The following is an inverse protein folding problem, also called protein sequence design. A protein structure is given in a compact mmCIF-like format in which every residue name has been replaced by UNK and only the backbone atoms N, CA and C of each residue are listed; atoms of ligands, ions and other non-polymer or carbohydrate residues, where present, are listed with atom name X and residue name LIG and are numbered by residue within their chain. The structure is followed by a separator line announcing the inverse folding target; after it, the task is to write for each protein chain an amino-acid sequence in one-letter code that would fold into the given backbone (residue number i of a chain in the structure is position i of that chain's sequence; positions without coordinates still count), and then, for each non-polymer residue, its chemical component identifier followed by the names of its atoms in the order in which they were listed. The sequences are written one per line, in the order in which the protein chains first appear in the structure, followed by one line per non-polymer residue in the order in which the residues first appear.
data_IF_520224780708
#
_entry.id   IF_520224780708
#
_cell.length_a   1.000
_cell.length_b   1.000
_cell.length_c   1.000
_cell.angle_alpha   90.00
_cell.angle_beta   90.00
_cell.angle_gamma   90.00
#
_symmetry.space_group_name_H-M   'P 1'
#
loop_
_entity.id
_entity.type
_entity.pdbx_description
1 polymer ?
#
# COMPACT_ATOMS: atom_id res chain seq x y z
N UNK A 1 4.94 11.90 23.69
CA UNK A 1 5.55 11.27 22.23
C UNK A 1 5.13 10.25 22.32
N UNK A 2 3.97 9.47 21.64
CA UNK A 2 4.47 8.02 21.48
C UNK A 2 4.41 7.60 20.34
N UNK A 3 5.84 7.01 20.09
CA UNK A 3 5.96 6.14 18.99
C UNK A 3 5.10 5.54 18.90
N UNK A 4 3.90 5.67 17.57
CA UNK A 4 3.20 4.37 17.34
C UNK A 4 4.04 2.80 16.45
N UNK A 5 4.13 1.76 17.01
CA UNK A 5 4.34 0.88 16.30
C UNK A 5 4.29 0.79 15.12
N UNK A 6 5.53 -0.10 13.96
CA UNK A 6 5.21 0.08 12.51
C UNK A 6 4.01 -1.36 12.36
N UNK A 7 2.74 -0.84 11.79
CA UNK A 7 1.73 -1.62 11.24
C UNK A 7 0.32 -0.93 11.85
N UNK A 8 0.40 -0.32 13.23
CA UNK A 8 -1.12 0.93 13.23
C UNK A 8 -1.66 1.60 12.59
N UNK A 9 -2.19 1.63 11.56
CA UNK A 9 -3.19 1.67 10.52
C UNK A 9 -3.64 3.61 10.70
N UNK A 10 -3.15 4.71 10.29
CA UNK A 10 -3.32 5.40 10.84
C UNK A 10 -4.77 6.17 10.36
N UNK A 11 -5.24 6.75 11.68
CA UNK A 11 -6.95 6.90 10.97
C UNK A 11 -6.57 8.45 10.23
N UNK A 12 -7.37 8.49 9.29
CA UNK A 12 -7.50 9.46 7.77
C UNK A 12 -7.18 10.80 8.41
N UNK A 13 -7.95 11.40 9.66
CA UNK A 13 -7.89 12.79 10.17
C UNK A 13 -6.34 13.11 10.71
N UNK A 14 -5.97 11.88 11.35
CA UNK A 14 -4.27 12.01 11.60
C UNK A 14 -3.02 12.38 10.39
N UNK A 15 -3.40 11.35 9.43
CA UNK A 15 -2.97 11.80 7.92
C UNK A 15 -3.22 13.24 7.55
N UNK A 16 -4.32 13.49 7.51
CA UNK A 16 -4.91 14.94 6.74
C UNK A 16 -4.36 15.96 8.02
N UNK A 17 -3.98 15.96 8.98
CA UNK A 17 -3.60 16.68 10.12
C UNK A 17 -1.72 17.13 9.71
N UNK A 18 -1.42 15.86 9.87
CA UNK A 18 0.62 15.71 9.04
C UNK A 18 0.55 16.43 8.09
N UNK A 19 0.04 16.14 6.80
CA UNK A 19 0.17 16.55 5.86
C UNK A 19 -0.47 18.37 5.87
N UNK A 20 -1.70 18.77 6.47
CA UNK A 20 -1.52 20.19 6.86
C UNK A 20 -0.49 20.39 7.59
N UNK A 21 0.36 20.22 8.68
CA UNK A 21 0.93 21.11 9.29
C UNK A 21 2.06 20.65 8.82
N UNK A 22 2.32 20.32 7.85
CA UNK A 22 3.80 19.97 6.78
C UNK A 22 3.73 21.10 5.93
N UNK A 23 2.24 21.24 5.24
CA UNK A 23 2.60 22.47 4.39
C UNK A 23 2.03 23.70 5.12
N UNK A 24 2.19 23.97 6.45
CA UNK A 24 2.23 25.36 6.97
C UNK A 24 0.73 25.88 6.96
N UNK A 25 -0.21 25.22 6.93
CA UNK A 25 -1.72 26.25 6.94
C UNK A 25 -2.44 25.90 8.17
N UNK A 26 -3.25 26.27 8.35
CA UNK A 26 -4.07 26.34 9.88
C UNK A 26 -5.24 25.85 9.23
N UNK A 27 -5.58 25.02 10.62
CA UNK A 27 -7.13 24.49 10.10
C UNK A 27 -8.19 25.49 9.87
N UNK A 28 -8.23 26.74 9.89
CA UNK A 28 -9.39 27.13 9.65
C UNK A 28 -9.28 27.33 7.83
N UNK A 29 -8.20 27.37 7.37
CA UNK A 29 -8.03 27.20 5.60
C UNK A 29 -8.57 26.06 5.20
N UNK A 30 -7.86 25.21 5.94
CA UNK A 30 -8.70 24.07 5.19
C UNK A 30 -9.90 23.31 5.63
N UNK A 31 -10.51 23.88 6.77
CA UNK A 31 -11.82 22.92 7.26
C UNK A 31 -12.92 24.17 7.38
N UNK A 32 -12.95 25.39 7.01
CA UNK A 32 -14.26 26.12 7.07
C UNK A 32 -14.65 26.01 5.75
N UNK A 33 -15.60 26.27 6.07
CA UNK A 33 -17.09 25.89 4.79
C UNK A 33 -17.60 24.47 4.56
N UNK A 34 -16.19 23.35 4.95
CA UNK A 34 -16.74 22.02 5.07
C UNK A 34 -17.25 21.25 6.38
N UNK A 35 -16.67 21.79 7.73
CA UNK A 35 -17.10 21.57 8.93
C UNK A 35 -17.01 22.20 9.82
N UNK A 36 -17.38 21.97 11.24
CA UNK A 36 -17.01 23.12 12.43
C UNK A 36 -16.11 22.76 13.00
N UNK A 37 -15.34 23.47 13.54
CA UNK A 37 -14.01 23.79 14.38
C UNK A 37 -14.03 22.19 15.16
N UNK A 38 -15.06 22.29 16.16
CA UNK A 38 -14.66 20.89 17.12
C UNK A 38 -14.83 19.60 15.90
N UNK A 39 -15.88 19.54 15.14
CA UNK A 39 -15.57 18.17 14.05
C UNK A 39 -14.01 18.69 13.56
N UNK A 40 -13.41 19.23 12.98
CA UNK A 40 -11.89 19.73 12.70
C UNK A 40 -10.90 18.71 13.87
N UNK A 41 -11.18 19.21 14.89
CA UNK A 41 -10.43 19.07 16.16
C UNK A 41 -10.33 17.42 16.42
N UNK A 42 -11.49 16.56 16.17
CA UNK A 42 -11.68 15.61 16.44
C UNK A 42 -11.37 14.54 15.78
N UNK A 43 -11.79 15.05 14.14
CA UNK A 43 -11.37 14.33 13.14
C UNK A 43 -9.73 14.58 12.75
N UNK A 44 -9.15 15.52 13.16
CA UNK A 44 -7.55 15.34 13.29
C UNK A 44 -6.49 14.28 14.25
N UNK A 45 -7.71 14.65 15.50
CA UNK A 45 -7.06 13.35 16.44
C UNK A 45 -7.46 11.95 16.06
N UNK A 46 -8.28 11.77 15.05
CA UNK A 46 -9.12 10.14 14.88
C UNK A 46 -9.79 9.61 15.67
N UNK A 47 -10.53 10.76 16.69
CA UNK A 47 -11.86 10.18 16.95
C UNK A 47 -13.10 10.27 16.38
N UNK A 48 -13.23 10.96 15.33
CA UNK A 48 -13.95 11.44 14.37
C UNK A 48 -13.83 10.34 12.93
N UNK A 49 -14.68 9.52 12.31
CA UNK A 49 -14.40 9.51 10.94
C UNK A 49 -15.20 10.79 9.99
N UNK A 50 -15.20 10.78 8.78
CA UNK A 50 -15.87 11.60 7.89
C UNK A 50 -16.07 11.33 6.94
N UNK A 51 -17.09 11.26 5.88
CA UNK A 51 -17.49 11.09 4.55
C UNK A 51 -16.55 11.46 3.95
N UNK A 52 -16.66 10.10 2.54
CA UNK A 52 -15.73 10.69 1.43
C UNK A 52 -15.89 12.15 0.41
N UNK A 53 -16.99 12.34 0.32
CA UNK A 53 -17.48 13.95 -0.21
C UNK A 53 -16.69 14.93 0.54
N UNK A 54 -17.19 14.94 2.21
CA UNK A 54 -16.13 16.25 2.63
C UNK A 54 -14.52 15.97 2.84
N UNK A 55 -14.17 14.26 3.01
CA UNK A 55 -12.56 14.23 2.77
C UNK A 55 -12.13 14.81 1.39
N UNK A 56 -12.55 14.74 0.23
CA UNK A 56 -13.10 15.43 -1.61
C UNK A 56 -11.99 16.56 -1.13
N UNK A 57 -13.19 17.57 -0.44
CA UNK A 57 -12.98 18.86 -0.13
C UNK A 57 -11.62 19.10 0.58
N UNK A 58 -11.49 18.47 1.57
CA UNK A 58 -10.46 18.65 2.99
C UNK A 58 -8.98 18.69 2.08
N UNK A 59 -9.02 17.67 0.80
CA UNK A 59 -7.73 17.16 0.18
C UNK A 59 -7.14 18.16 -0.95
N UNK A 60 -8.81 18.92 -1.81
CA UNK A 60 -8.60 19.44 -2.60
C UNK A 60 -8.13 20.86 -1.73
N UNK A 61 -8.19 21.68 -1.04
CA UNK A 61 -7.71 22.51 0.25
C UNK A 61 -6.31 22.26 0.35
N UNK A 62 -5.68 21.19 0.78
CA UNK A 62 -4.52 20.86 0.96
C UNK A 62 -3.90 20.33 -0.12
N UNK A 63 -4.46 20.37 -1.50
CA UNK A 63 -4.06 20.10 -2.97
C UNK A 63 -3.35 19.03 -2.43
N UNK A 64 -3.41 17.74 -2.21
CA UNK A 64 -3.38 16.84 -2.66
C UNK A 64 -4.26 15.64 -3.13
N UNK A 65 -4.24 14.79 -4.28
CA UNK A 65 -4.97 13.64 -4.42
C UNK A 65 -5.39 12.60 -3.69
N UNK A 66 -6.55 12.22 -3.98
CA UNK A 66 -6.82 10.65 -3.54
C UNK A 66 -5.63 9.87 -3.56
N UNK A 67 -4.90 9.51 -4.13
CA UNK A 67 -3.81 8.12 -4.54
C UNK A 67 -2.49 8.81 -3.50
N UNK A 68 -2.09 10.19 -3.62
CA UNK A 68 -0.93 10.64 -3.08
C UNK A 68 -1.47 10.73 -1.83
N UNK A 69 -2.56 10.93 -1.07
CA UNK A 69 -3.48 11.14 0.30
C UNK A 69 -3.52 9.18 1.15
N UNK A 70 -3.62 8.38 -0.11
CA UNK A 70 -3.72 7.22 0.09
C UNK A 70 -2.06 6.39 0.77
N UNK A 71 -1.26 6.83 -0.63
CA UNK A 71 -0.10 6.44 -0.65
C UNK A 71 0.66 6.37 1.24
N UNK A 72 0.47 7.97 1.46
CA UNK A 72 1.02 8.78 2.40
C UNK A 72 0.55 7.74 3.73
N UNK A 73 -1.40 7.72 3.76
CA UNK A 73 -1.40 6.82 4.74
C UNK A 73 -1.13 5.45 4.91
N UNK A 74 -0.29 5.05 3.52
CA UNK A 74 -0.18 3.67 4.01
C UNK A 74 1.36 3.63 4.15
N UNK A 75 2.00 4.65 4.91
CA UNK A 75 3.58 4.32 5.37
C UNK A 75 4.52 4.82 3.90
N UNK A 76 3.94 5.35 2.90
CA UNK A 76 4.94 5.23 1.32
C UNK A 76 5.06 3.81 1.04
N UNK A 77 3.74 2.81 1.34
CA UNK A 77 3.98 1.84 1.10
C UNK A 77 3.79 1.78 -0.38
N UNK A 78 4.05 1.23 -1.48
CA UNK A 78 3.49 0.84 -2.67
C UNK A 78 2.46 0.33 -2.35
N UNK A 79 1.14 0.55 -3.46
CA UNK A 79 0.05 -0.43 -3.15
C UNK A 79 0.42 -2.06 -3.53
N UNK A 80 -0.37 -2.90 -2.55
CA UNK A 80 0.22 -4.19 -2.62
C UNK A 80 0.28 -4.82 -4.02
N UNK A 81 -0.46 -4.42 -5.16
CA UNK A 81 -0.03 -4.81 -6.76
C UNK A 81 0.96 -4.27 -7.07
N UNK A 82 1.35 -3.07 -6.74
CA UNK A 82 2.71 -2.21 -7.08
C UNK A 82 3.74 -3.16 -6.76
N UNK A 83 3.93 -3.19 -5.23
CA UNK A 83 4.81 -4.03 -4.63
C UNK A 83 5.06 -5.45 -4.83
N UNK A 84 3.93 -6.09 -5.40
CA UNK A 84 4.08 -7.03 -5.93
C UNK A 84 5.07 -7.51 -7.14
N UNK A 85 4.26 -6.51 -8.10
CA UNK A 85 5.00 -6.69 -9.85
C UNK A 85 5.92 -6.27 -9.44
N UNK A 86 6.37 -5.07 -8.93
CA UNK A 86 8.09 -4.76 -8.74
C UNK A 86 9.33 -5.67 -8.17
N UNK A 87 8.93 -6.37 -7.16
CA UNK A 87 9.40 -7.66 -6.38
C UNK A 87 9.47 -8.69 -7.27
N UNK A 88 8.44 -9.22 -7.70
CA UNK A 88 8.05 -10.63 -9.00
C UNK A 88 9.23 -10.20 -10.14
N UNK A 89 8.89 -9.21 -10.70
CA UNK A 89 9.57 -8.78 -11.97
C UNK A 89 11.22 -8.70 -11.38
N UNK A 90 11.70 -8.03 -10.16
CA UNK A 90 12.98 -8.01 -10.02
C UNK A 90 13.86 -9.81 -10.31
N UNK A 91 13.38 -10.13 -9.17
CA UNK A 91 13.52 -11.56 -8.63
C UNK A 91 13.69 -12.57 -9.78
N UNK A 92 12.36 -12.17 -10.55
CA UNK A 92 12.60 -13.50 -12.22
C UNK A 92 13.57 -12.98 -12.78
N UNK A 93 14.15 -11.57 -12.99
CA UNK A 93 15.26 -11.34 -13.97
C UNK A 93 16.28 -11.46 -13.60
N UNK A 94 16.63 -11.16 -12.02
CA UNK A 94 17.54 -11.65 -11.61
C UNK A 94 18.07 -13.07 -11.48
N UNK A 95 16.85 -14.08 -11.90
CA UNK A 95 17.04 -15.70 -11.59
C UNK A 95 17.24 -15.78 -9.95
N UNK A 96 17.27 -14.63 -9.36
CA UNK A 96 17.07 -14.83 -7.74
C UNK A 96 15.72 -15.76 -7.04
N UNK A 97 16.02 -17.06 -6.66
CA UNK A 97 15.75 -18.35 -6.57
C UNK A 97 15.39 -18.31 -5.07
N UNK A 98 16.39 -18.23 -3.78
CA UNK A 98 16.05 -17.36 -2.70
C UNK A 98 14.80 -16.31 -2.66
N UNK A 99 15.07 -15.31 -3.29
CA UNK A 99 14.00 -14.19 -3.12
C UNK A 99 12.72 -14.75 -3.65
N UNK A 100 12.55 -15.50 -4.84
CA UNK A 100 11.36 -15.85 -5.25
C UNK A 100 10.76 -16.77 -4.31
N UNK A 101 11.42 -18.14 -3.80
CA UNK A 101 11.25 -18.62 -2.77
C UNK A 101 10.15 -18.15 -1.12
N UNK A 102 10.71 -16.88 -1.11
CA UNK A 102 10.41 -16.48 0.14
C UNK A 102 9.16 -15.33 -0.25
N UNK A 103 9.36 -14.79 -1.53
CA UNK A 103 7.54 -14.25 -2.04
C UNK A 103 6.72 -15.27 -2.04
N UNK A 104 7.30 -16.57 -2.82
CA UNK A 104 6.02 -17.32 -2.46
C UNK A 104 5.66 -17.60 -1.34
N UNK A 105 6.27 -18.03 -0.06
CA UNK A 105 5.74 -18.17 1.61
C UNK A 105 4.84 -17.03 1.62
N UNK A 106 5.79 -15.75 1.71
CA UNK A 106 5.16 -14.67 2.14
C UNK A 106 3.10 -14.84 0.96
N UNK A 107 3.03 -14.81 0.21
CA UNK A 107 1.98 -14.81 -0.73
C UNK A 107 0.84 -16.13 -0.71
N UNK A 108 1.53 -17.86 -0.16
CA UNK A 108 0.91 -18.28 0.85
C UNK A 108 -0.37 -17.87 2.23
N UNK A 109 0.08 -16.93 2.58
CA UNK A 109 -0.33 -16.52 4.10
C UNK A 109 -1.62 -15.25 3.71
N UNK A 110 -1.92 -14.82 2.45
CA UNK A 110 -2.71 -14.40 1.51
C UNK A 110 -4.20 -15.32 1.33
N UNK A 111 -5.08 -14.56 1.57
CA UNK A 111 -6.51 -15.85 0.50
C UNK A 111 -7.10 -14.59 -0.48
N UNK A 112 -7.64 -15.86 -1.32
CA UNK A 112 -8.81 -15.05 -2.94
C UNK A 112 -7.50 -15.51 -3.99
N UNK A 113 -8.84 -14.96 -5.29
CA UNK A 113 -8.17 -15.39 -6.45
C UNK A 113 -7.28 -14.24 -6.79
N UNK A 114 -6.45 -13.44 -6.18
CA UNK A 114 -5.76 -12.88 -6.74
C UNK A 114 -4.50 -13.41 -6.27
N UNK A 115 -4.66 -13.61 -5.00
CA UNK A 115 -3.30 -14.71 -4.40
C UNK A 115 -3.44 -15.91 -5.09
N UNK A 116 -4.05 -16.45 -5.78
CA UNK A 116 -4.48 -17.52 -6.06
C UNK A 116 -3.68 -17.94 -7.25
N UNK A 117 -3.35 -16.48 -8.43
CA UNK A 117 -2.82 -16.26 -9.05
C UNK A 117 -1.45 -16.00 -9.12
N UNK A 118 -1.34 -15.11 -8.42
CA UNK A 118 0.38 -14.60 -7.74
C UNK A 118 0.64 -15.63 -7.66
N UNK A 119 0.26 -16.81 -6.44
CA UNK A 119 0.95 -18.04 -5.77
C UNK A 119 1.23 -18.56 -7.37
N UNK A 120 0.43 -19.14 -8.34
CA UNK A 120 0.72 -19.90 -9.40
C UNK A 120 1.75 -19.43 -10.44
N UNK A 121 1.31 -18.15 -10.22
CA UNK A 121 2.84 -17.56 -11.41
C UNK A 121 3.97 -17.18 -10.89
N UNK A 122 4.34 -17.58 -9.63
CA UNK A 122 5.58 -17.22 -8.68
C UNK A 122 6.26 -18.43 -8.48
N UNK A 123 5.46 -19.18 -8.29
CA UNK A 123 5.86 -21.10 -8.52
C UNK A 123 6.04 -21.59 -9.97
N UNK A 124 5.35 -21.49 -10.99
CA UNK A 124 5.51 -21.59 -12.46
C UNK A 124 7.19 -20.72 -12.78
N UNK A 125 7.21 -19.74 -12.26
CA UNK A 125 8.64 -19.19 -12.23
C UNK A 125 9.66 -20.23 -11.77
N UNK A 126 9.89 -19.90 -10.48
CA UNK A 126 10.70 -21.04 -9.64
C UNK A 126 10.82 -22.15 -10.50
N UNK A 127 9.66 -22.81 -11.12
CA UNK A 127 9.69 -24.13 -11.74
C UNK A 127 10.48 -23.90 -12.77
N UNK A 128 10.55 -22.92 -13.44
CA UNK A 128 11.38 -22.60 -15.17
C UNK A 128 12.76 -22.57 -14.81
N UNK A 129 12.89 -21.68 -13.83
CA UNK A 129 14.28 -21.40 -13.72
C UNK A 129 15.50 -22.73 -12.90
N UNK A 130 14.16 -23.47 -11.98
CA UNK A 130 15.03 -24.41 -11.59
C UNK A 130 15.78 -25.55 -12.80
N UNK A 131 14.88 -25.76 -13.32
CA UNK A 131 14.62 -26.56 -14.47
C UNK A 131 15.57 -26.15 -16.00
N UNK A 132 15.79 -24.95 -15.93
CA UNK A 132 16.89 -24.51 -17.06
C UNK A 132 18.00 -24.66 -16.29
N UNK A 133 18.23 -24.15 -14.79
CA UNK A 133 19.36 -24.65 -14.13
C UNK A 133 19.79 -25.93 -14.34
N UNK A 134 19.38 -26.97 -14.10
CA UNK A 134 19.90 -28.41 -14.01
C UNK A 134 19.89 -28.66 -15.53
N UNK A 135 18.93 -28.40 -16.36
CA UNK A 135 19.11 -29.32 -17.34
C UNK A 135 19.47 -28.85 -18.72
N UNK A 136 19.81 -27.26 -18.51
CA UNK A 136 18.93 -26.18 -19.63
C UNK A 136 18.10 -25.99 -20.55
N UNK A 137 17.09 -26.74 -20.32
CA UNK A 137 15.64 -26.64 -20.89
C UNK A 137 14.42 -26.71 -19.92
N UNK A 138 13.07 -26.21 -20.05
CA UNK A 138 12.04 -26.42 -19.58
C UNK A 138 11.37 -27.12 -20.63
N UNK A 139 10.43 -27.77 -19.55
CA UNK A 139 9.03 -28.78 -20.26
C UNK A 139 7.75 -28.81 -19.41
N UNK A 140 6.93 -28.20 -19.36
CA UNK A 140 6.07 -28.13 -18.73
C UNK A 140 5.42 -29.40 -18.42
N UNK A 141 5.00 -29.26 -17.42
CA UNK A 141 3.78 -30.47 -16.92
C UNK A 141 2.59 -30.87 -17.44
N UNK A 142 2.74 -31.73 -18.55
CA UNK A 142 1.70 -31.79 -19.02
C UNK A 142 0.14 -32.00 -18.07
N UNK A 143 -0.87 -31.31 -18.06
CA UNK A 143 -2.21 -31.28 -17.54
C UNK A 143 -2.85 -32.38 -17.56
#
# INVERSE_FOLDING_TARGET
MLLKKAGDKMYHGEVVRKIRINKGLTQKEVYSGIVSKSYAIEFEKGNHSISATLLLDILERISIDMDEFLYISQDYRLPEQADYIFRYSKYSNDHDLPALKQLLVELQSYHGKIAEVRIAEVRSRIRIIEAVQKTGKYTPLSC
#
